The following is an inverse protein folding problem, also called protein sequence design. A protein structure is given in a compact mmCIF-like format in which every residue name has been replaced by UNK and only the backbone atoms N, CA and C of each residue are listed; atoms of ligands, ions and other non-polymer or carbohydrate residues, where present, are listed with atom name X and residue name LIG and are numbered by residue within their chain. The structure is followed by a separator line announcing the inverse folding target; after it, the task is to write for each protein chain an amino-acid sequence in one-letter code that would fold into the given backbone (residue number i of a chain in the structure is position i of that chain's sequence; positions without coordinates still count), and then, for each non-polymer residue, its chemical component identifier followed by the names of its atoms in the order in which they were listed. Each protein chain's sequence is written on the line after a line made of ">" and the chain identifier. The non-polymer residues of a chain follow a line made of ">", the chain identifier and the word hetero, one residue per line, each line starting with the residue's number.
data_IF_496775364305
#
_entry.id   IF_496775364305
#
_cell.length_a   1.000
_cell.length_b   1.000
_cell.length_c   1.000
_cell.angle_alpha   90.00
_cell.angle_beta   90.00
_cell.angle_gamma   90.00
#
_symmetry.space_group_name_H-M   'P 1'
#
loop_
_entity.id
_entity.type
_entity.pdbx_description
1 polymer ?
#
# COMPACT_ATOMS: atom_id res chain seq x y z
N UNK A 1 -11.30 8.28 7.31
CA UNK A 1 -9.83 8.94 7.12
C UNK A 1 -10.49 10.06 6.57
N UNK A 2 -11.07 10.23 5.36
CA UNK A 2 -11.28 11.69 4.55
C UNK A 2 -12.25 12.39 5.01
N UNK A 3 -13.28 12.63 5.93
CA UNK A 3 -14.30 12.81 7.05
C UNK A 3 -13.63 13.47 8.31
N UNK A 4 -12.83 12.46 8.79
CA UNK A 4 -12.37 12.79 10.17
C UNK A 4 -11.13 13.75 9.77
N UNK A 5 -10.34 13.53 8.81
CA UNK A 5 -9.46 14.88 8.28
C UNK A 5 -9.58 16.31 8.19
N UNK A 6 -10.69 16.00 7.10
CA UNK A 6 -12.09 17.42 6.89
C UNK A 6 -12.25 18.42 8.30
N UNK A 7 -12.71 17.42 9.07
CA UNK A 7 -13.42 17.86 10.25
C UNK A 7 -12.07 18.37 11.31
N UNK A 8 -11.49 17.59 11.59
CA UNK A 8 -9.60 18.29 12.35
C UNK A 8 -9.35 19.69 11.33
N UNK A 9 -9.08 19.63 10.44
CA UNK A 9 -7.97 20.27 9.64
C UNK A 9 -8.88 21.79 9.13
N UNK A 10 -10.52 21.73 9.08
CA UNK A 10 -11.44 22.54 8.62
C UNK A 10 -12.84 22.79 9.55
N UNK A 11 -12.16 22.93 10.63
CA UNK A 11 -13.63 23.14 12.00
C UNK A 11 -14.72 23.91 11.34
N UNK A 12 -14.28 24.86 10.60
CA UNK A 12 -15.74 25.81 10.17
C UNK A 12 -16.20 25.34 8.80
N UNK A 13 -15.69 24.69 8.15
CA UNK A 13 -16.82 23.56 7.07
C UNK A 13 -17.89 23.01 7.23
N UNK A 14 -18.78 23.07 6.51
CA UNK A 14 -20.16 22.23 7.11
C UNK A 14 -19.78 20.86 5.98
N UNK A 15 -19.59 19.84 6.69
CA UNK A 15 -19.50 18.73 6.17
C UNK A 15 -20.32 17.34 6.75
N UNK A 16 -20.63 17.00 5.03
CA UNK A 16 -21.62 16.42 4.93
C UNK A 16 -21.43 14.88 4.77
N UNK A 17 -21.54 13.52 5.60
CA UNK A 17 -21.06 12.09 4.99
C UNK A 17 -21.94 11.31 4.59
N UNK A 18 -22.33 11.02 3.18
CA UNK A 18 -23.18 10.69 2.89
C UNK A 18 -22.97 8.84 2.66
N UNK A 19 -23.15 7.52 3.85
CA UNK A 19 -23.17 6.56 3.10
C UNK A 19 -24.60 5.29 2.77
N UNK A 20 -24.04 4.14 2.18
CA UNK A 20 -24.95 3.38 1.63
C UNK A 20 -25.48 2.47 3.41
N UNK A 21 -26.46 1.65 3.77
CA UNK A 21 -26.66 0.54 4.37
C UNK A 21 -26.08 -0.63 3.56
N UNK A 22 -26.00 -0.86 2.18
CA UNK A 22 -26.41 -2.22 1.53
C UNK A 22 -24.97 -2.38 0.99
N UNK A 23 -24.02 -1.22 0.95
CA UNK A 23 -22.73 -1.56 0.35
C UNK A 23 -21.35 -1.42 1.52
N UNK A 24 -20.77 -2.87 2.05
CA UNK A 24 -19.78 -3.65 2.44
C UNK A 24 -18.78 -2.71 2.21
N UNK A 25 -18.18 -2.13 3.84
CA UNK A 25 -16.73 -2.06 3.35
C UNK A 25 -15.71 -3.02 2.46
N UNK A 26 -15.10 -2.84 1.86
CA UNK A 26 -13.75 -3.38 1.94
C UNK A 26 -12.76 -3.53 2.25
N UNK A 27 -12.46 -4.86 3.33
CA UNK A 27 -11.48 -4.73 4.37
C UNK A 27 -11.53 -6.32 5.30
N UNK A 28 -10.12 -6.83 4.82
CA UNK A 28 -9.86 -8.16 5.71
C UNK A 28 -9.43 -8.21 7.09
N UNK A 29 -8.59 -7.11 7.02
CA UNK A 29 -7.33 -6.60 8.05
C UNK A 29 -6.38 -5.83 7.12
N UNK A 30 -5.86 -4.41 7.33
CA UNK A 30 -4.96 -3.49 6.81
C UNK A 30 -3.44 -3.80 7.77
N UNK A 31 -2.95 -3.76 6.70
CA UNK A 31 -1.56 -3.06 6.67
C UNK A 31 -0.78 -2.18 5.99
N UNK A 32 -0.21 -1.55 6.96
CA UNK A 32 0.30 -0.34 6.85
C UNK A 32 1.62 -0.26 6.77
N UNK A 33 2.36 1.40 6.00
CA UNK A 33 3.20 2.07 6.25
C UNK A 33 3.51 2.51 7.25
N UNK A 34 5.08 3.06 7.87
CA UNK A 34 5.15 3.90 8.69
C UNK A 34 4.79 5.58 9.39
N UNK A 35 4.96 6.01 7.49
CA UNK A 35 4.45 7.01 7.10
C UNK A 35 2.66 7.47 7.67
N UNK A 36 1.99 6.63 7.51
CA UNK A 36 0.45 6.46 8.51
C UNK A 36 0.74 7.27 9.97
N UNK A 37 1.64 7.11 10.94
CA UNK A 37 1.78 7.96 11.61
C UNK A 37 2.02 9.72 11.66
N UNK A 38 2.43 9.90 10.34
CA UNK A 38 2.22 11.17 10.04
C UNK A 38 0.46 12.03 10.12
N UNK A 39 0.06 11.16 9.55
CA UNK A 39 -1.65 11.21 9.03
C UNK A 39 -2.34 11.19 10.38
N UNK A 40 -1.55 10.30 11.39
CA UNK A 40 -2.44 10.07 12.72
C UNK A 40 -1.71 10.83 13.78
N UNK A 41 -0.53 11.68 13.69
CA UNK A 41 -0.76 13.02 14.53
C UNK A 41 -0.94 14.05 13.96
N UNK A 42 -1.05 14.47 12.89
CA UNK A 42 -2.11 15.47 12.58
C UNK A 42 -3.63 15.37 12.95
N UNK A 43 -3.72 14.35 13.23
CA UNK A 43 -5.42 14.02 13.85
C UNK A 43 -5.01 13.73 15.46
N UNK A 44 -3.66 13.48 16.10
CA UNK A 44 -3.53 13.55 17.65
C UNK A 44 -3.98 12.18 17.95
N UNK A 45 -3.99 11.37 17.02
CA UNK A 45 -4.19 9.78 17.48
C UNK A 45 -3.09 9.06 17.87
N UNK A 46 -3.60 8.53 19.37
CA UNK A 46 -2.44 7.81 20.25
C UNK A 46 -2.37 6.77 19.82
N UNK A 47 -1.82 5.80 20.36
CA UNK A 47 -1.82 3.91 19.82
C UNK A 47 -2.50 3.99 20.44
N UNK A 48 -2.28 4.08 22.10
CA UNK A 48 -3.09 3.91 23.41
C UNK A 48 -4.67 3.98 23.03
N UNK A 49 -5.24 5.15 22.47
CA UNK A 49 -6.47 5.67 21.64
C UNK A 49 -7.07 4.47 21.21
N UNK A 50 -6.71 3.91 20.17
CA UNK A 50 -7.06 3.23 19.34
C UNK A 50 -6.81 1.48 19.11
N UNK A 51 -5.80 0.77 19.37
CA UNK A 51 -5.38 -0.11 18.85
C UNK A 51 -6.02 -1.07 19.75
N UNK A 52 -6.86 -0.94 20.87
CA UNK A 52 -7.64 -1.73 21.40
C UNK A 52 -8.67 -2.48 20.82
N UNK A 53 -9.27 -0.74 19.89
CA UNK A 53 -10.65 -1.20 19.08
C UNK A 53 -10.49 -1.60 17.85
N UNK A 54 -9.47 -1.74 17.28
CA UNK A 54 -9.06 -2.30 16.08
C UNK A 54 -8.67 -3.08 16.12
N UNK A 55 -8.19 -3.87 16.35
CA UNK A 55 -8.21 -5.35 16.49
C UNK A 55 -6.18 -5.57 16.20
N UNK A 56 -5.60 -4.16 16.92
CA UNK A 56 -4.38 -3.64 16.47
C UNK A 56 -3.22 -4.02 16.96
N UNK A 57 -2.19 -4.51 15.92
CA UNK A 57 -0.96 -5.32 16.27
C UNK A 57 0.12 -4.17 15.61
N UNK A 58 1.23 -4.09 16.11
CA UNK A 58 2.62 -3.37 15.68
C UNK A 58 3.32 -4.27 14.56
N UNK A 59 3.69 -3.23 13.75
CA UNK A 59 4.14 -3.81 12.29
C UNK A 59 5.76 -3.26 12.06
N UNK A 60 6.66 -4.60 12.38
CA UNK A 60 8.33 -3.71 11.60
C UNK A 60 8.68 -4.33 10.44
N UNK A 61 8.50 -4.75 9.58
CA UNK A 61 9.07 -5.36 8.45
C UNK A 61 7.92 -6.34 7.85
N UNK A 62 7.89 -5.61 6.29
CA UNK A 62 7.72 -6.61 5.54
C UNK A 62 8.21 -7.82 5.13
N UNK A 63 7.72 -9.21 5.02
CA UNK A 63 8.34 -10.75 4.95
C UNK A 63 7.77 -10.74 3.51
N UNK A 64 8.82 -11.35 2.32
CA UNK A 64 9.03 -11.40 0.92
C UNK A 64 9.12 -13.21 0.65
N UNK A 65 8.65 -13.98 0.86
CA UNK A 65 8.54 -15.41 0.64
C UNK A 65 8.37 -16.33 -0.69
N UNK A 66 8.74 -16.80 -1.46
CA UNK A 66 9.29 -17.81 -2.55
C UNK A 66 9.25 -16.46 -3.63
N UNK A 67 9.41 -14.96 -3.31
CA UNK A 67 9.50 -14.31 -4.84
C UNK A 67 10.27 -14.75 -5.88
N UNK A 68 11.53 -14.43 -5.31
CA UNK A 68 12.90 -14.70 -6.02
C UNK A 68 12.74 -16.10 -6.63
N UNK A 69 13.29 -17.11 -6.00
CA UNK A 69 13.20 -18.47 -6.31
C UNK A 69 11.90 -19.20 -4.69
N UNK A 70 11.36 -20.41 -5.24
CA UNK A 70 10.78 -21.32 -4.22
C UNK A 70 12.03 -21.46 -3.00
N UNK A 71 11.70 -21.58 -1.66
CA UNK A 71 12.19 -21.85 -0.47
C UNK A 71 13.18 -20.52 -0.30
N UNK A 72 12.91 -19.40 -0.59
CA UNK A 72 13.82 -18.17 -0.34
C UNK A 72 12.93 -17.14 0.22
N UNK A 73 13.38 -16.16 1.13
CA UNK A 73 12.52 -15.53 1.89
C UNK A 73 13.90 -14.71 2.30
N UNK A 74 13.30 -13.44 2.65
CA UNK A 74 13.91 -11.94 3.05
C UNK A 74 13.11 -11.07 3.63
N UNK A 75 13.27 -9.41 4.40
CA UNK A 75 12.51 -8.65 5.45
C UNK A 75 13.12 -7.82 4.59
N UNK A 76 12.05 -6.36 4.62
CA UNK A 76 11.95 -5.09 4.60
C UNK A 76 11.59 -4.64 5.41
N UNK A 77 12.87 -4.38 6.48
CA UNK A 77 12.57 -3.67 8.18
C UNK A 77 12.42 -1.84 7.83
N UNK A 78 11.36 -1.89 8.59
CA UNK A 78 11.16 -0.08 8.88
C UNK A 78 12.62 0.31 9.61
N UNK A 79 12.35 1.66 9.11
CA UNK A 79 13.42 2.29 9.64
C UNK A 79 14.62 2.96 8.18
N UNK A 80 15.76 3.41 8.75
CA UNK A 80 16.92 4.13 7.70
C UNK A 80 17.56 2.87 8.48
N UNK A 81 18.22 2.41 7.38
CA UNK A 81 19.83 1.96 7.38
C UNK A 81 20.89 3.11 8.90
N UNK A 82 21.46 2.73 9.70
CA UNK A 82 22.65 3.61 10.13
C UNK A 82 23.71 4.07 8.72
N UNK A 83 23.24 4.96 8.18
CA UNK A 83 24.07 5.15 6.97
C UNK A 83 25.50 6.21 7.62
N UNK A 84 25.08 7.48 8.65
CA UNK A 84 25.60 8.78 9.16
C UNK A 84 26.93 7.72 10.26
N UNK A 85 26.76 6.36 10.54
CA UNK A 85 27.52 5.92 11.24
C UNK A 85 29.25 5.20 10.99
N UNK A 86 29.08 4.97 9.97
CA UNK A 86 29.99 3.68 8.99
C UNK A 86 30.54 4.81 7.61
N UNK A 87 31.73 4.71 7.67
CA UNK A 87 32.12 5.06 6.44
C UNK A 87 32.39 4.42 4.92
N UNK A 88 31.79 2.94 5.13
CA UNK A 88 31.47 1.93 4.50
C UNK A 88 30.01 2.23 4.17
N UNK A 89 29.26 2.39 4.94
CA UNK A 89 27.53 2.51 4.82
C UNK A 89 27.35 1.09 4.20
N UNK A 90 26.29 1.67 3.33
CA UNK A 90 25.27 0.63 2.87
C UNK A 90 26.18 -0.43 1.75
N UNK A 91 27.46 -0.28 1.86
CA UNK A 91 28.29 -1.28 1.01
C UNK A 91 29.00 -2.55 1.85
N UNK A 92 28.55 -2.52 3.23
CA UNK A 92 29.56 -3.25 4.22
C UNK A 92 28.95 -4.44 4.01
N UNK A 93 27.54 -4.65 3.82
CA UNK A 93 27.13 -6.04 3.61
C UNK A 93 27.68 -6.54 1.80
N UNK A 94 27.83 -5.70 0.89
CA UNK A 94 28.29 -6.21 0.29
C UNK A 94 29.63 -6.56 0.18
N UNK A 95 30.94 -5.63 0.91
CA UNK A 95 32.00 -6.64 0.88
C UNK A 95 31.88 -7.63 1.88
N UNK A 96 31.35 -8.04 3.16
CA UNK A 96 30.89 -8.89 3.28
C UNK A 96 30.29 -10.08 2.29
N UNK A 97 29.72 -10.16 1.64
CA UNK A 97 29.36 -10.74 0.55
C UNK A 97 30.22 -11.27 -0.74
N UNK A 98 31.32 -10.35 -1.10
CA UNK A 98 32.32 -10.82 -1.70
C UNK A 98 33.64 -11.37 -1.03
N UNK A 99 33.92 -11.12 -0.12
CA UNK A 99 34.59 -11.70 0.78
C UNK A 99 34.15 -13.29 1.44
N UNK A 100 32.74 -13.49 1.70
CA UNK A 100 32.39 -14.40 2.09
C UNK A 100 31.07 -14.72 0.82
N UNK A 101 31.42 -15.70 -0.32
CA UNK A 101 30.67 -15.88 -1.52
C UNK A 101 29.04 -16.31 -0.84
N UNK A 102 29.14 -17.66 -0.04
CA UNK A 102 27.81 -18.57 0.59
C UNK A 102 27.38 -17.76 1.94
N UNK A 103 27.54 -15.90 1.89
CA UNK A 103 26.39 -15.34 2.63
C UNK A 103 24.91 -15.21 2.11
N UNK A 104 24.24 -15.82 2.82
CA UNK A 104 22.67 -15.41 2.29
C UNK A 104 22.63 -14.46 2.32
N UNK A 105 21.72 -14.28 1.02
CA UNK A 105 21.25 -12.57 0.78
C UNK A 105 19.80 -12.42 1.41
N UNK A 106 19.57 -12.54 2.53
CA UNK A 106 18.60 -12.72 3.33
C UNK A 106 19.06 -12.18 4.69
N UNK A 107 20.30 -12.36 4.49
CA UNK A 107 21.29 -11.64 5.69
C UNK A 107 21.72 -9.71 5.94
N UNK A 108 21.42 -9.23 4.50
CA UNK A 108 21.30 -8.01 4.39
C UNK A 108 20.42 -7.56 5.20
N UNK A 109 19.45 -7.80 5.59
CA UNK A 109 18.29 -6.60 6.78
C UNK A 109 19.30 -7.41 7.51
N UNK A 110 19.35 -8.09 8.28
CA UNK A 110 20.25 -8.40 9.78
C UNK A 110 21.19 -6.96 9.68
N UNK A 111 22.47 -7.40 8.55
CA UNK A 111 23.35 -6.27 8.83
C UNK A 111 23.08 -5.31 8.66
N UNK A 112 21.98 -4.57 7.94
CA UNK A 112 22.00 -2.95 7.73
C UNK A 112 21.10 -2.65 8.89
N UNK A 113 19.88 -3.60 9.14
CA UNK A 113 18.75 -3.18 10.47
C UNK A 113 18.98 -3.86 11.42
N UNK A 114 20.34 -3.79 12.31
CA UNK A 114 20.47 -5.08 12.88
C UNK A 114 19.71 -4.92 14.67
N UNK A 115 19.67 -3.89 14.73
CA UNK A 115 18.20 -3.55 15.54
C UNK A 115 17.16 -3.84 15.89
N UNK A 116 16.51 -3.57 14.55
CA UNK A 116 15.22 -3.47 14.26
C UNK A 116 14.58 -4.96 13.52
N UNK A 117 15.84 -5.82 13.44
CA UNK A 117 15.90 -7.07 12.67
C UNK A 117 15.77 -7.96 14.07
N UNK A 118 16.40 -7.40 15.41
CA UNK A 118 16.73 -7.98 16.59
C UNK A 118 15.64 -8.32 16.67
N UNK A 119 14.40 -7.30 17.16
CA UNK A 119 13.12 -6.82 17.40
C UNK A 119 12.38 -7.89 17.04
N UNK A 120 12.48 -7.61 15.18
CA UNK A 120 11.48 -9.16 14.14
C UNK A 120 12.01 -10.37 14.22
N UNK A 121 12.97 -10.71 14.52
CA UNK A 121 13.54 -11.92 14.75
C UNK A 121 13.21 -12.50 16.39
N UNK A 122 12.95 -11.70 17.19
CA UNK A 122 12.44 -12.03 18.53
C UNK A 122 10.82 -12.10 18.81
N UNK A 123 10.41 -11.36 17.93
CA UNK A 123 8.83 -10.78 18.21
C UNK A 123 8.43 -9.92 19.08
N UNK A 124 9.45 -8.82 19.11
CA UNK A 124 9.74 -8.20 20.31
C UNK A 124 9.34 -6.36 20.21
N UNK A 125 8.62 -5.89 20.44
CA UNK A 125 8.39 -4.53 20.53
C UNK A 125 9.01 -3.27 21.09
N UNK A 126 9.36 -2.52 20.82
CA UNK A 126 9.57 -1.40 21.99
C UNK A 126 9.45 -0.12 20.91
N UNK A 127 9.10 0.81 21.67
CA UNK A 127 8.04 2.17 20.64
C UNK A 127 9.21 3.10 20.29
N UNK A 128 10.11 2.72 21.44
CA UNK A 128 11.36 3.99 21.12
C UNK A 128 12.51 3.68 20.86
N UNK A 129 12.83 2.48 20.37
CA UNK A 129 13.77 1.50 19.57
C UNK A 129 13.29 1.75 18.47
N UNK A 130 11.97 1.04 17.98
CA UNK A 130 11.61 0.39 16.37
C UNK A 130 11.36 1.45 16.12
N UNK A 131 11.24 1.24 14.44
CA UNK A 131 10.41 2.01 13.33
C UNK A 131 9.38 1.23 13.41
N UNK A 132 7.77 1.63 13.52
CA UNK A 132 6.69 0.48 13.15
C UNK A 132 5.30 1.45 12.14
N UNK A 133 4.99 0.61 11.98
CA UNK A 133 3.53 0.48 11.65
C UNK A 133 2.59 -0.07 12.09
N UNK A 134 1.29 -0.49 11.63
CA UNK A 134 0.43 -1.20 12.21
C UNK A 134 -0.50 -2.01 11.48
N UNK A 135 -1.03 -3.52 12.12
CA UNK A 135 -2.15 -4.11 11.43
C UNK A 135 -3.35 -3.74 12.06
N UNK A 136 -4.31 -3.49 11.34
CA UNK A 136 -5.68 -3.56 12.18
C UNK A 136 -6.92 -4.15 10.94
N UNK A 137 -7.49 -4.20 11.89
CA UNK A 137 -9.21 -4.64 11.34
C UNK A 137 -9.81 -2.80 10.87
N UNK A 138 -9.61 -2.37 9.76
CA UNK A 138 -10.16 -1.46 8.39
C UNK A 138 -11.58 -1.10 8.76
N UNK A 139 -12.89 -2.17 9.24
CA UNK A 139 -14.20 -1.75 9.45
C UNK A 139 -14.54 -1.55 10.46
N UNK A 140 -13.18 -1.87 11.67
CA UNK A 140 -13.41 -1.13 13.03
C UNK A 140 -12.38 -0.04 13.02
N UNK A 141 -11.40 -0.34 12.13
CA UNK A 141 -11.20 1.51 12.14
C UNK A 141 -11.57 2.72 12.09
N UNK A 142 -12.60 2.14 10.83
CA UNK A 142 -13.42 3.54 10.10
C UNK A 142 -14.71 3.66 10.71
N UNK A 143 -15.08 2.78 11.91
CA UNK A 143 -15.85 2.81 12.82
C UNK A 143 -15.14 3.93 14.08
N UNK A 144 -14.28 3.16 14.40
CA UNK A 144 -13.37 4.07 15.58
C UNK A 144 -13.11 5.60 15.22
N UNK A 145 -12.74 5.56 14.07
CA UNK A 145 -12.77 7.01 13.48
C UNK A 145 -13.64 7.96 13.49
N UNK A 146 -14.85 7.35 12.86
CA UNK A 146 -16.30 8.24 12.70
C UNK A 146 -16.90 8.40 14.19
N UNK A 147 -16.90 7.08 15.09
CA UNK A 147 -16.91 7.94 16.64
C UNK A 147 -16.48 8.92 17.48
N UNK A 148 -14.96 8.93 17.03
CA UNK A 148 -14.06 9.74 17.62
C UNK A 148 -14.18 10.92 17.23
N UNK A 149 -13.89 10.91 15.62
CA UNK A 149 -13.07 12.39 14.76
C UNK A 149 -14.08 12.47 13.59
N UNK A 150 -15.57 12.15 13.72
CA UNK A 150 -16.42 12.77 13.22
C UNK A 150 -18.01 13.58 13.75
N UNK A 151 -17.69 14.20 15.00
CA UNK A 151 -18.62 14.81 16.07
C UNK A 151 -19.77 15.57 15.17
N UNK A 152 -18.86 16.30 14.55
CA UNK A 152 -19.63 17.24 13.84
C UNK A 152 -20.05 17.50 12.33
N UNK A 153 -19.78 16.04 11.63
CA UNK A 153 -20.06 16.16 10.61
C UNK A 153 -21.39 15.22 10.68
N UNK A 154 -22.38 16.29 9.62
CA UNK A 154 -23.85 15.02 9.26
C UNK A 154 -23.78 14.15 8.26
N UNK A 155 -24.09 13.08 9.51
CA UNK A 155 -23.89 11.63 8.59
C UNK A 155 -25.08 11.66 8.09
N UNK A 156 -25.15 10.91 7.15
CA UNK A 156 -26.43 10.45 6.16
C UNK A 156 -26.18 9.29 6.11
N UNK A 157 -27.37 8.54 6.25
CA UNK A 157 -27.48 7.24 5.56
C UNK A 157 -28.69 7.40 4.44
N UNK A 158 -27.98 7.17 3.18
CA UNK A 158 -28.89 7.37 1.60
C UNK A 158 -27.60 6.29 1.13
N UNK A 159 -28.74 5.80 -0.16
CA UNK A 159 -27.57 5.47 -1.46
C UNK A 159 -28.07 6.23 -2.84
N UNK A 160 -26.70 7.02 -2.92
CA UNK A 160 -26.88 7.70 -4.01
C UNK A 160 -27.25 7.47 -5.60
N UNK A 161 -28.61 7.41 -5.58
CA UNK A 161 -28.78 6.50 -6.82
C UNK A 161 -29.04 7.62 -8.60
N UNK A 162 -29.34 9.51 -8.04
CA UNK A 162 -29.02 10.22 -9.09
C UNK A 162 -27.85 11.71 -8.91
N UNK A 163 -26.97 11.61 -9.98
CA UNK A 163 -26.26 12.67 -9.93
C UNK A 163 -26.60 13.89 -11.31
N UNK A 164 -27.01 15.28 -10.85
CA UNK A 164 -27.05 16.34 -11.41
C UNK A 164 -25.99 16.90 -11.68
N UNK A 165 -24.94 17.09 -13.05
CA UNK A 165 -24.01 17.97 -13.11
C UNK A 165 -24.66 19.29 -14.68
N UNK A 166 -23.39 19.84 -14.13
CA UNK A 166 -23.69 21.19 -15.58
C UNK A 166 -22.01 21.50 -15.89
N UNK A 167 -21.95 22.30 -16.30
CA UNK A 167 -20.48 22.78 -17.24
C UNK A 167 -19.27 23.14 -15.80
N UNK A 168 -19.61 23.40 -14.58
CA UNK A 168 -18.91 23.63 -13.39
C UNK A 168 -18.74 22.38 -12.93
N UNK A 169 -19.42 20.74 -12.70
CA UNK A 169 -19.21 19.93 -12.13
C UNK A 169 -20.67 19.30 -11.94
N UNK A 170 -20.43 18.91 -10.47
CA UNK A 170 -21.70 18.10 -9.94
C UNK A 170 -22.28 19.53 -8.98
N UNK A 171 -23.68 19.07 -9.72
CA UNK A 171 -24.67 20.30 -8.93
C UNK A 171 -25.71 19.65 -7.73
N UNK A 172 -26.03 18.26 -7.53
CA UNK A 172 -26.61 17.64 -6.60
C UNK A 172 -26.43 15.96 -6.50
N UNK A 173 -26.55 15.55 -5.70
CA UNK A 173 -26.91 14.62 -5.62
C UNK A 173 -28.06 13.86 -5.27
N UNK A 174 -29.18 12.99 -5.46
CA UNK A 174 -30.02 12.85 -5.51
C UNK A 174 -30.95 13.75 -5.55
N UNK A 175 -30.91 14.78 -6.61
CA UNK A 175 -31.64 16.10 -6.41
C UNK A 175 -32.10 17.22 -5.10
N UNK A 176 -31.29 16.57 -3.73
CA UNK A 176 -30.92 16.85 -2.47
C UNK A 176 -29.82 17.15 -2.02
N UNK A 177 -28.78 16.79 -1.87
CA UNK A 177 -27.87 16.99 -1.40
C UNK A 177 -26.94 17.51 -2.21
N UNK A 178 -26.83 19.26 -1.97
CA UNK A 178 -25.48 19.97 -2.74
C UNK A 178 -24.82 20.59 -1.89
N UNK A 179 -23.38 20.66 -2.85
CA UNK A 179 -22.27 21.20 -1.78
C UNK A 179 -21.12 21.68 -2.93
N UNK A 180 -19.91 22.58 -2.36
CA UNK A 180 -19.17 23.05 -3.45
C UNK A 180 -18.24 22.20 -3.69
N UNK A 181 -17.89 21.45 -3.04
CA UNK A 181 -16.88 20.36 -3.06
C UNK A 181 -17.67 18.47 -2.89
N UNK A 182 -16.92 18.17 -3.48
CA UNK A 182 -17.68 16.52 -3.85
C UNK A 182 -16.70 15.78 -3.54
N UNK A 183 -16.36 14.87 -2.58
CA UNK A 183 -14.92 13.83 -2.30
C UNK A 183 -15.50 13.06 -2.72
N UNK A 184 -15.27 12.29 -3.84
CA UNK A 184 -15.22 10.45 -3.98
C UNK A 184 -14.56 9.52 -3.21
N UNK A 185 -15.28 8.86 -2.53
CA UNK A 185 -14.61 7.67 -1.63
C UNK A 185 -15.74 6.67 -2.19
N UNK A 186 -16.28 6.61 -3.23
CA UNK A 186 -17.56 5.28 -3.58
C UNK A 186 -16.52 4.01 -4.16
N UNK A 187 -15.38 3.72 -3.76
CA UNK A 187 -14.42 2.89 -3.99
C UNK A 187 -14.51 2.32 -5.98
N UNK A 188 -13.95 1.23 -5.82
CA UNK A 188 -13.94 0.76 -7.53
C UNK A 188 -14.94 1.37 -8.58
N UNK A 189 -16.37 1.68 -7.71
CA UNK A 189 -17.15 2.08 -8.57
C UNK A 189 -16.90 3.54 -9.50
N UNK A 190 -16.30 4.40 -8.58
CA UNK A 190 -15.84 5.98 -8.25
C UNK A 190 -16.82 6.78 -9.26
N UNK A 191 -17.84 6.47 -8.48
CA UNK A 191 -19.45 6.92 -8.93
C UNK A 191 -19.70 8.85 -9.39
N UNK A 192 -18.55 9.71 -8.93
CA UNK A 192 -18.84 10.90 -9.48
C UNK A 192 -17.57 11.08 -10.73
N UNK A 193 -16.32 10.69 -9.69
CA UNK A 193 -14.97 11.05 -10.96
C UNK A 193 -15.00 9.66 -12.36
N UNK A 194 -15.48 8.78 -12.50
CA UNK A 194 -15.48 7.78 -13.10
C UNK A 194 -16.53 8.11 -14.25
N UNK A 195 -17.88 7.18 -13.32
CA UNK A 195 -19.73 7.35 -14.14
C UNK A 195 -20.26 8.97 -14.25
N UNK A 196 -19.87 9.49 -13.97
CA UNK A 196 -20.50 11.13 -14.20
C UNK A 196 -19.99 11.61 -14.92
N UNK A 197 -18.40 12.47 -14.26
CA UNK A 197 -17.22 13.04 -15.37
C UNK A 197 -16.62 12.65 -16.02
N UNK A 198 -16.76 11.28 -16.67
CA UNK A 198 -15.69 10.20 -17.54
C UNK A 198 -14.88 10.57 -17.32
N UNK A 199 -14.13 10.89 -16.17
CA UNK A 199 -12.50 11.52 -16.34
C UNK A 199 -12.10 9.74 -16.84
N UNK A 200 -10.80 9.70 -17.79
CA UNK A 200 -10.04 9.05 -18.06
C UNK A 200 -9.13 8.29 -17.38
N UNK A 201 -9.40 6.93 -17.19
CA UNK A 201 -8.52 5.88 -16.24
C UNK A 201 -7.56 4.87 -17.25
N UNK A 202 -6.24 5.62 -16.32
CA UNK A 202 -4.86 4.94 -17.07
C UNK A 202 -4.46 3.40 -16.07
N UNK A 203 -4.36 2.57 -17.20
CA UNK A 203 -4.51 0.88 -16.23
C UNK A 203 -3.00 0.23 -16.42
N UNK A 204 -2.73 0.14 -15.28
CA UNK A 204 -1.02 -0.43 -15.06
C UNK A 204 -0.95 -1.58 -15.23
N UNK A 205 -1.69 -2.72 -15.83
CA UNK A 205 -1.88 -4.14 -16.05
C UNK A 205 -0.97 -4.65 -16.64
N UNK A 206 -0.11 -3.63 -17.88
CA UNK A 206 1.24 -4.14 -17.99
C UNK A 206 2.57 -4.04 -16.67
N UNK A 207 2.50 -3.44 -16.21
CA UNK A 207 3.28 -3.74 -15.01
C UNK A 207 2.78 -4.64 -13.77
N UNK A 208 1.53 -4.47 -13.40
CA UNK A 208 0.98 -4.96 -11.94
C UNK A 208 -0.31 -5.90 -12.45
N UNK A 209 0.49 -7.37 -12.48
CA UNK A 209 -0.49 -7.87 -13.01
C UNK A 209 -1.64 -8.81 -12.80
N UNK A 210 -1.66 -8.42 -11.60
CA UNK A 210 -2.66 -8.86 -10.83
C UNK A 210 -4.13 -8.31 -10.27
N UNK A 211 -5.32 -8.73 -11.19
CA UNK A 211 -6.71 -7.85 -11.23
C UNK A 211 -7.92 -8.70 -10.13
N UNK A 212 -7.49 -9.93 -9.16
CA UNK A 212 -8.53 -10.72 -8.40
C UNK A 212 -7.77 -10.79 -7.66
N UNK A 213 -8.53 -10.81 -6.58
CA UNK A 213 -8.53 -11.70 -4.90
C UNK A 213 -9.16 -12.47 -3.91
N UNK A 214 -9.06 -13.47 -3.76
CA UNK A 214 -9.43 -14.24 -2.56
C UNK A 214 -9.47 -13.75 -1.17
N UNK A 215 -9.71 -13.53 -0.76
CA UNK A 215 -9.82 -13.02 0.92
C UNK A 215 -10.58 -13.68 1.86
N UNK A 216 -10.05 -14.16 3.23
CA UNK A 216 -10.65 -14.82 3.92
C UNK A 216 -10.00 -14.25 5.70
N UNK A 217 -10.43 -14.78 6.31
CA UNK A 217 -9.91 -15.02 7.73
C UNK A 217 -9.76 -16.24 8.71
N UNK A 218 -8.75 -16.24 9.45
CA UNK A 218 -8.30 -17.39 9.79
C UNK A 218 -7.74 -17.22 11.38
N UNK A 219 -7.87 -18.33 12.17
CA UNK A 219 -8.28 -18.08 13.88
C UNK A 219 -6.33 -18.70 13.59
N UNK A 220 -5.78 -18.12 15.08
CA UNK A 220 -4.34 -18.98 15.42
C UNK A 220 -4.54 -19.96 15.60
N UNK A 221 -3.33 -21.15 14.80
CA UNK A 221 -3.27 -22.22 15.55
C UNK A 221 -2.37 -22.34 16.99
N UNK A 222 -1.43 -21.23 16.87
CA UNK A 222 -0.28 -21.21 17.62
C UNK A 222 -0.41 -19.52 17.74
N UNK A 223 -0.55 -18.90 18.86
CA UNK A 223 -0.95 -17.72 18.84
C UNK A 223 0.83 -16.89 19.15
N UNK A 224 1.33 -17.60 19.74
CA UNK A 224 2.27 -16.85 20.20
C UNK A 224 3.35 -17.40 19.05
N UNK A 225 3.63 -18.21 18.14
CA UNK A 225 4.64 -18.21 17.25
C UNK A 225 3.62 -17.49 16.26
N UNK A 226 2.55 -17.43 15.60
CA UNK A 226 1.70 -16.76 14.38
C UNK A 226 1.15 -14.88 14.55
N UNK A 227 1.51 -14.70 15.79
CA UNK A 227 1.62 -13.22 16.07
C UNK A 227 2.87 -12.55 16.16
N UNK A 228 2.91 -12.52 14.47
CA UNK A 228 4.52 -11.70 14.16
C UNK A 228 4.34 -10.17 13.70
N UNK A 229 5.44 -9.50 14.14
CA UNK A 229 5.68 -8.35 13.91
C UNK A 229 5.78 -7.72 12.45
N UNK A 230 5.26 -8.55 11.88
CA UNK A 230 5.53 -8.44 10.33
C UNK A 230 4.53 -8.89 9.46
N UNK A 231 4.21 -8.50 7.82
CA UNK A 231 3.63 -8.68 7.01
C UNK A 231 3.95 -9.92 6.54
N UNK A 232 3.44 -10.88 5.76
CA UNK A 232 4.05 -12.23 5.27
C UNK A 232 3.21 -12.63 4.13
N UNK A 233 4.35 -11.74 2.93
CA UNK A 233 3.90 -11.94 1.38
C UNK A 233 4.64 -13.35 1.19
N UNK A 234 3.78 -14.20 0.58
CA UNK A 234 4.04 -15.48 0.03
C UNK A 234 4.13 -15.98 -1.60
N UNK A 235 4.48 -15.96 -2.20
CA UNK A 235 4.83 -16.22 -4.21
C UNK A 235 4.10 -17.34 -4.36
N UNK A 236 3.16 -17.31 -4.73
CA UNK A 236 2.01 -18.70 -4.91
C UNK A 236 2.18 -18.92 -6.32
N UNK A 237 1.24 -19.74 -7.03
CA UNK A 237 1.37 -20.17 -8.70
C UNK A 237 0.81 -19.36 -9.30
N UNK A 238 -0.05 -18.27 -9.07
CA UNK A 238 -0.46 -17.50 -10.44
C UNK A 238 -0.44 -15.88 -9.48
N UNK A 239 0.84 -15.77 -8.18
CA UNK A 239 0.10 -14.47 -7.63
C UNK A 239 0.68 -14.24 -6.42
N UNK A 240 0.20 -13.95 -5.67
CA UNK A 240 0.66 -13.90 -4.40
C UNK A 240 -0.62 -13.94 -2.91
N UNK A 241 -0.21 -14.49 -1.62
CA UNK A 241 -0.80 -14.90 -0.32
C UNK A 241 -0.23 -13.41 0.37
N UNK A 242 -1.18 -12.82 1.12
CA UNK A 242 -0.52 -11.34 2.46
C UNK A 242 -1.48 -12.58 3.50
N UNK A 243 -0.30 -12.35 4.82
CA UNK A 243 -0.41 -12.61 6.13
C UNK A 243 -0.70 -11.69 6.71
N UNK A 244 -1.53 -11.22 7.45
CA UNK A 244 -1.71 -10.01 8.20
C UNK A 244 -2.17 -10.06 9.50
N UNK A 245 -1.49 -10.30 10.95
CA UNK A 245 -1.40 -11.00 11.95
C UNK A 245 -2.72 -9.38 13.04
N UNK A 246 -3.25 -9.71 13.17
CA UNK A 246 -4.51 -8.82 14.05
C UNK A 246 -4.85 -9.89 15.47
N UNK A 247 -4.42 -8.93 16.74
CA UNK A 247 -4.50 -9.24 17.77
C UNK A 247 -5.13 -10.69 17.86
N UNK A 248 -6.67 -10.75 17.73
CA UNK A 248 -7.32 -11.95 17.60
C UNK A 248 -7.12 -12.70 16.33
N UNK A 249 -6.76 -12.83 15.60
CA UNK A 249 -7.14 -13.18 14.19
C UNK A 249 -5.87 -13.14 13.19
N UNK A 250 -5.85 -13.74 12.00
CA UNK A 250 -4.77 -13.42 10.27
C UNK A 250 -6.29 -13.21 9.61
N UNK A 251 -5.89 -11.83 8.95
CA UNK A 251 -6.25 -11.50 7.45
C UNK A 251 -5.26 -12.01 6.69
N UNK A 252 -6.01 -13.11 5.73
CA UNK A 252 -5.18 -13.12 4.75
C UNK A 252 -5.70 -13.53 3.55
N UNK A 253 -6.06 -13.18 2.30
CA UNK A 253 -6.03 -13.56 1.02
C UNK A 253 -5.02 -14.07 -0.28
N UNK A 254 -5.53 -14.42 -1.29
CA UNK A 254 -4.52 -14.74 -2.79
C UNK A 254 -5.08 -13.54 -3.77
N UNK A 255 -3.72 -12.76 -4.17
CA UNK A 255 -3.87 -11.90 -5.39
C UNK A 255 -3.25 -12.63 -6.48
N UNK A 256 -4.45 -12.56 -7.69
CA UNK A 256 -3.80 -13.37 -9.00
C UNK A 256 -4.29 -12.98 -9.94
N UNK A 257 -3.80 -13.03 -11.02
CA UNK A 257 -3.63 -12.83 -12.58
C UNK A 257 -5.04 -13.10 -12.97
N UNK A 258 -6.01 -12.67 -13.37
CA UNK A 258 -7.51 -13.56 -14.04
C UNK A 258 -6.91 -13.82 -15.62
N UNK A 259 -5.71 -13.61 -15.85
CA UNK A 259 -5.57 -13.52 -17.23
C UNK A 259 -4.49 -15.22 -17.47
N UNK A 260 -4.39 -15.70 -15.91
CA UNK A 260 -3.58 -17.19 -16.05
C UNK A 260 -4.25 -17.92 -15.21
N UNK A 261 -5.14 -17.59 -14.67
CA UNK A 261 -6.18 -18.45 -13.89
C UNK A 261 -7.38 -18.14 -13.50
N UNK A 262 -8.54 -18.68 -13.49
CA UNK A 262 -9.73 -19.04 -13.23
C UNK A 262 -9.97 -18.37 -11.73
N UNK A 263 -10.77 -18.00 -11.40
CA UNK A 263 -11.35 -17.71 -9.95
C UNK A 263 -11.67 -19.31 -9.07
N UNK A 264 -12.16 -20.26 -10.03
CA UNK A 264 -12.25 -21.43 -8.85
C UNK A 264 -11.24 -21.73 -8.74
N UNK A 265 -10.33 -22.43 -9.74
CA UNK A 265 -8.90 -22.65 -9.98
C UNK A 265 -7.86 -21.88 -8.55
N UNK A 266 -7.88 -20.41 -8.46
CA UNK A 266 -6.89 -19.78 -7.57
C UNK A 266 -7.58 -20.31 -6.66
N UNK A 267 -8.94 -20.61 -6.19
CA UNK A 267 -9.52 -20.69 -4.69
C UNK A 267 -8.99 -21.88 -4.24
N UNK A 268 -9.16 -22.38 -5.07
CA UNK A 268 -8.55 -24.42 -5.01
C UNK A 268 -6.99 -24.17 -4.63
N UNK A 269 -6.04 -23.34 -5.31
CA UNK A 269 -5.12 -23.03 -4.81
C UNK A 269 -4.57 -22.42 -3.12
N UNK A 270 -5.40 -21.19 -3.43
CA UNK A 270 -5.79 -20.78 -2.12
C UNK A 270 -5.80 -21.47 -1.24
N UNK A 271 -7.06 -22.12 -0.63
CA UNK A 271 -7.32 -23.40 -0.03
C UNK A 271 -5.75 -24.32 0.19
N UNK A 272 -5.33 -25.05 -0.66
CA UNK A 272 -4.34 -26.21 -0.19
C UNK A 272 -3.58 -25.16 0.30
N UNK A 273 -3.16 -23.78 -0.44
CA UNK A 273 -2.50 -23.11 0.51
C UNK A 273 -2.50 -22.88 2.02
N UNK A 274 -3.55 -22.69 2.32
CA UNK A 274 -4.26 -22.98 3.67
C UNK A 274 -4.23 -23.83 4.49
N UNK A 275 -4.10 -24.85 3.80
CA UNK A 275 -4.39 -26.24 4.97
C UNK A 275 -5.77 -26.41 5.23
N UNK A 276 -6.75 -25.49 4.57
CA UNK A 276 -7.96 -25.44 5.89
C UNK A 276 -8.93 -24.70 4.48
N UNK A 277 -10.03 -25.50 4.20
CA UNK A 277 -11.21 -25.90 3.56
C UNK A 277 -12.58 -25.15 3.45
N UNK A 278 -13.02 -24.85 5.44
CA UNK A 278 -14.67 -24.93 5.53
C UNK A 278 -14.18 -22.98 5.98
N UNK A 279 -13.91 -22.33 5.10
CA UNK A 279 -13.85 -21.10 5.29
C UNK A 279 -14.80 -19.90 4.59
N UNK A 280 -14.70 -18.64 4.72
CA UNK A 280 -16.23 -17.91 3.95
C UNK A 280 -14.85 -17.09 2.86
N UNK A 281 -14.62 -17.47 1.95
CA UNK A 281 -13.99 -16.87 0.85
C UNK A 281 -14.41 -15.54 0.32
N UNK A 282 -14.15 -14.44 0.15
CA UNK A 282 -14.96 -13.07 -0.64
C UNK A 282 -13.82 -12.90 -1.83
N UNK A 283 -14.43 -13.13 -3.05
CA UNK A 283 -14.09 -13.03 -4.32
C UNK A 283 -14.00 -11.49 -4.55
N UNK A 284 -12.71 -10.35 -4.49
CA UNK A 284 -12.79 -9.35 -4.80
C UNK A 284 -11.89 -9.40 -6.45
N UNK A 285 -12.75 -8.48 -7.18
CA UNK A 285 -12.80 -7.97 -8.58
C UNK A 285 -11.59 -6.19 -8.18
N UNK A 286 -10.24 -6.34 -8.64
CA UNK A 286 -9.63 -5.12 -9.10
C UNK A 286 -9.77 -4.11 -10.17
N UNK A 287 -9.73 -3.19 -10.07
CA UNK A 287 -8.83 -2.31 -11.28
C UNK A 287 -7.88 -1.80 -11.27
N UNK A 288 -6.73 -1.91 -11.70
CA UNK A 288 -5.00 -1.93 -10.93
C UNK A 288 -4.80 -0.75 -12.05
N UNK A 289 -4.37 0.87 -11.50
CA UNK A 289 -3.98 1.46 -12.11
C UNK A 289 -4.65 3.24 -11.42
N UNK A 290 -4.69 4.01 -12.22
CA UNK A 290 -4.94 5.66 -11.83
C UNK A 290 -6.32 6.32 -12.50
N UNK A 291 -6.91 7.30 -12.54
CA UNK A 291 -7.05 7.76 -13.26
C UNK A 291 -6.68 9.30 -13.59
N UNK A 292 -6.49 9.94 -15.00
CA UNK A 292 -5.64 11.15 -15.50
C UNK A 292 -5.61 11.67 -14.19
N UNK A 293 -6.71 12.26 -13.98
CA UNK A 293 -6.74 13.35 -12.71
C UNK A 293 -7.91 13.40 -11.60
N UNK A 294 -7.37 13.35 -10.66
CA UNK A 294 -8.00 13.27 -9.34
C UNK A 294 -8.94 14.28 -8.83
N UNK A 295 -8.48 15.74 -9.15
CA UNK A 295 -9.52 16.46 -8.74
C UNK A 295 -9.95 17.46 -10.20
N UNK A 296 -10.96 17.21 -10.61
CA UNK A 296 -11.75 17.65 -11.66
C UNK A 296 -12.92 18.59 -11.37
N UNK A 297 -13.00 20.00 -11.57
CA UNK A 297 -13.87 20.59 -11.19
C UNK A 297 -14.29 20.69 -9.69
N UNK A 298 -15.41 20.43 -9.41
CA UNK A 298 -15.45 20.35 -7.81
C UNK A 298 -15.76 19.09 -7.43
N UNK A 299 -14.89 17.99 -8.12
CA UNK A 299 -14.59 16.59 -7.56
C UNK A 299 -13.58 16.06 -7.13
N UNK A 300 -13.17 15.64 -6.34
CA UNK A 300 -11.57 15.18 -5.61
C UNK A 300 -11.88 13.55 -5.31
N UNK A 301 -11.18 12.31 -5.73
CA UNK A 301 -11.59 11.42 -6.07
C UNK A 301 -10.43 10.66 -4.95
N UNK A 302 -10.77 10.37 -3.64
CA UNK A 302 -9.99 10.19 -2.70
C UNK A 302 -10.20 7.90 -2.41
N UNK A 303 -8.46 7.54 -2.53
CA UNK A 303 -8.71 5.97 -1.83
C UNK A 303 -9.09 4.82 -3.24
N UNK A 304 -10.02 3.85 -3.72
CA UNK A 304 -9.85 2.99 -4.14
C UNK A 304 -10.71 3.63 -5.66
N UNK A 305 -11.22 4.86 -5.36
CA UNK A 305 -12.28 6.20 -6.50
C UNK A 305 -10.63 6.82 -7.51
N UNK A 306 -10.47 7.07 -6.68
CA UNK A 306 -8.59 7.45 -7.43
C UNK A 306 -7.94 6.25 -8.56
N UNK A 307 -7.57 5.34 -7.79
CA UNK A 307 -7.32 4.26 -8.34
C UNK A 307 -6.26 3.04 -7.40
N UNK A 308 -6.01 2.22 -7.48
CA UNK A 308 -5.42 0.93 -7.02
C UNK A 308 -3.83 0.41 -7.69
N UNK A 309 -3.24 0.28 -6.66
CA UNK A 309 -2.38 -0.61 -6.68
C UNK A 309 -2.19 -1.93 -6.15
N UNK A 310 -2.26 -2.92 -6.18
CA UNK A 310 -1.96 -4.28 -5.35
C UNK A 310 -1.10 -4.53 -4.40
N UNK A 311 -1.65 -4.31 -3.07
CA UNK A 311 -1.40 -4.09 -1.47
C UNK A 311 -0.04 -4.62 -1.01
N UNK A 312 0.91 -5.37 -2.35
CA UNK A 312 2.18 -6.06 -1.62
C UNK A 312 3.05 -5.37 -1.28
N UNK A 313 2.63 -4.11 -0.79
CA UNK A 313 3.92 -3.21 0.11
C UNK A 313 2.81 -2.10 0.70
N UNK A 314 1.62 -2.77 1.16
CA UNK A 314 0.39 -2.10 2.37
C UNK A 314 0.68 -0.99 1.96
N UNK A 315 0.30 -0.45 0.67
CA UNK A 315 -0.14 0.49 0.20
C UNK A 315 -1.84 1.04 -0.14
N UNK A 316 -2.26 0.22 0.93
CA UNK A 316 -3.98 0.48 0.42
C UNK A 316 -4.09 1.65 1.01
N UNK A 317 -3.91 1.65 2.44
CA UNK A 317 -4.02 2.97 3.22
C UNK A 317 -3.01 4.47 2.83
N UNK A 318 -1.95 4.06 2.93
CA UNK A 318 -0.53 4.77 1.90
C UNK A 318 -1.22 5.89 1.12
N UNK A 319 -1.76 5.45 -0.05
CA UNK A 319 -2.11 6.75 -1.37
C UNK A 319 -3.31 7.48 -0.15
N UNK A 320 -4.24 6.92 0.24
CA UNK A 320 -5.14 7.53 0.90
C UNK A 320 -4.58 8.42 1.91
N UNK A 321 -4.25 8.77 2.85
CA UNK A 321 -3.44 9.53 3.75
C UNK A 321 -2.60 10.57 2.84
N UNK A 322 -2.25 9.99 2.29
CA UNK A 322 -0.99 11.31 1.24
C UNK A 322 -1.56 12.15 0.38
N UNK A 323 -2.50 11.30 0.06
CA UNK A 323 -3.03 11.84 -0.67
C UNK A 323 -4.44 13.25 -0.12
N UNK A 324 -5.02 12.90 0.80
CA UNK A 324 -5.44 13.59 1.86
C UNK A 324 -4.53 14.93 2.74
N UNK A 325 -3.46 14.42 2.72
CA UNK A 325 -1.91 15.24 3.73
C UNK A 325 -1.90 16.63 2.34
N UNK A 326 -2.07 16.24 1.18
CA UNK A 326 -2.31 17.09 0.06
C UNK A 326 -3.04 18.07 -0.73
N UNK A 327 -4.08 17.16 -0.25
CA UNK A 327 -5.57 17.65 -0.72
C UNK A 327 -5.51 18.86 0.10
N UNK A 328 -5.43 18.91 1.96
CA UNK A 328 -5.13 19.64 2.98
C UNK A 328 -4.50 20.79 2.16
N UNK A 329 -3.22 20.45 1.92
CA UNK A 329 -2.30 21.86 1.67
C UNK A 329 -2.86 22.79 0.43
N UNK A 330 -3.80 22.08 -0.23
CA UNK A 330 -4.57 23.14 -1.40
C UNK A 330 -5.60 23.37 -0.88
N UNK A 331 -6.24 23.10 -0.24
CA UNK A 331 -7.91 23.67 0.70
C UNK A 331 -7.69 24.77 1.06
N UNK A 332 -5.79 24.45 2.02
CA UNK A 332 -5.86 26.07 3.09
C UNK A 332 -5.38 27.19 2.28
N UNK A 333 -5.40 26.95 1.10
CA UNK A 333 -5.79 28.56 0.24
C UNK A 333 -6.91 29.36 0.75
N UNK A 334 -7.02 30.86 0.46
CA UNK A 334 -7.55 31.82 0.76
C UNK A 334 -9.18 31.46 -0.72
N UNK A 335 -7.80 31.11 -1.87
CA UNK A 335 -8.89 30.95 -3.28
C UNK A 335 -8.30 30.13 -4.09
N UNK A 336 -9.12 28.71 -4.22
CA UNK A 336 -8.86 27.74 -4.99
C UNK A 336 -9.16 28.24 -6.22
N UNK A 337 -7.85 27.84 -7.41
CA UNK A 337 -8.03 27.96 -8.71
C UNK A 337 -7.69 26.74 -9.12
N UNK A 338 -7.58 26.63 -10.45
CA UNK A 338 -7.00 25.75 -11.43
C UNK A 338 -5.57 25.20 -10.87
N UNK A 339 -4.50 25.93 -10.92
CA UNK A 339 -3.17 25.61 -10.59
C UNK A 339 -3.51 24.76 -9.38
N UNK A 340 -4.23 24.94 -8.07
CA UNK A 340 -4.05 24.31 -7.18
C UNK A 340 -4.64 22.84 -7.62
N UNK A 341 -5.82 22.62 -8.39
CA UNK A 341 -6.08 21.48 -9.21
C UNK A 341 -5.31 20.47 -9.62
N UNK A 342 -4.62 21.41 -10.82
CA UNK A 342 -3.26 20.35 -11.33
C UNK A 342 -2.35 20.35 -10.13
N UNK A 343 -1.65 21.16 -10.09
CA UNK A 343 -0.65 20.71 -8.81
C UNK A 343 -1.33 19.89 -7.72
N UNK A 344 -2.56 19.43 -7.44
CA UNK A 344 -2.90 18.17 -6.16
C UNK A 344 -2.55 16.92 -7.63
N UNK A 345 -3.31 17.29 -8.34
CA UNK A 345 -3.38 15.93 -9.60
C UNK A 345 -1.91 15.49 -10.13
N UNK A 346 -0.97 16.01 -10.34
CA UNK A 346 0.65 16.46 -10.34
C UNK A 346 0.93 15.49 -9.38
N UNK A 347 0.77 16.08 -8.25
CA UNK A 347 1.32 15.50 -6.90
C UNK A 347 0.92 14.11 -6.73
N UNK A 348 0.21 13.82 -6.38
CA UNK A 348 -0.96 12.55 -6.10
C UNK A 348 -0.62 11.78 -7.37
N UNK A 349 -0.41 11.83 -9.25
CA UNK A 349 -0.91 10.87 -9.32
C UNK A 349 1.10 10.77 -10.25
N UNK A 350 2.37 11.65 -9.84
CA UNK A 350 3.59 11.31 -9.74
C UNK A 350 3.99 10.14 -8.86
N UNK A 351 3.50 10.01 -6.95
CA UNK A 351 3.86 9.60 -6.25
C UNK A 351 2.71 8.29 -6.62
N UNK A 352 1.85 7.94 -6.98
CA UNK A 352 0.85 7.05 -7.28
C UNK A 352 2.00 5.92 -8.36
N UNK A 353 2.41 6.17 -8.90
CA UNK A 353 3.26 5.91 -10.44
C UNK A 353 4.66 5.66 -9.38
N UNK A 354 5.67 5.99 -9.37
CA UNK A 354 6.27 5.71 -8.52
C UNK A 354 6.35 4.41 -7.32
N UNK A 355 5.34 4.58 -7.27
CA UNK A 355 5.09 3.72 -6.03
C UNK A 355 4.52 2.30 -6.78
N UNK A 356 3.35 2.50 -7.73
CA UNK A 356 3.45 1.28 -8.27
C UNK A 356 4.77 0.48 -9.39
N UNK A 357 5.91 1.40 -9.67
CA UNK A 357 6.91 1.30 -10.35
C UNK A 357 7.68 0.55 -9.07
N UNK A 358 7.71 0.83 -7.88
CA UNK A 358 8.37 0.32 -6.85
C UNK A 358 7.70 -1.28 -6.63
N UNK A 359 6.27 -1.35 -6.50
CA UNK A 359 5.67 -2.45 -6.50
C UNK A 359 5.88 -3.42 -7.62
N UNK A 360 6.12 -2.68 -8.78
CA UNK A 360 6.31 -3.94 -9.92
C UNK A 360 7.70 -4.48 -10.49
N UNK A 361 8.86 -3.77 -9.13
CA UNK A 361 10.12 -4.45 -9.38
C UNK A 361 10.49 -5.81 -8.62
N UNK A 362 9.47 -6.22 -7.76
CA UNK A 362 9.65 -7.50 -7.05
C UNK A 362 9.27 -8.71 -8.86
N UNK A 363 8.36 -8.14 -9.66
CA UNK A 363 7.69 -9.03 -10.63
C UNK A 363 8.84 -8.90 -11.16
N UNK A 364 9.82 -8.10 -11.82
CA UNK A 364 10.37 -7.45 -12.85
C UNK A 364 12.34 -8.10 -12.14
N UNK A 365 12.14 -8.23 -11.07
CA UNK A 365 13.44 -9.24 -10.13
C UNK A 365 13.23 -10.74 -10.33
N UNK A 366 11.87 -11.12 -10.31
CA UNK A 366 11.55 -12.24 -10.23
C UNK A 366 12.53 -13.47 -11.30
N UNK A 367 13.05 -14.50 -10.28
CA UNK A 367 13.44 -15.77 -11.04
C UNK A 367 12.71 -17.15 -11.08
N UNK A 368 11.60 -16.89 -10.75
CA UNK A 368 10.43 -17.61 -11.17
C UNK A 368 10.25 -18.40 -12.39
N UNK A 369 10.36 -19.60 -12.40
CA UNK A 369 9.68 -19.82 -13.88
C UNK A 369 8.96 -21.13 -13.82
N UNK A 370 8.40 -21.53 -12.97
CA UNK A 370 7.74 -22.83 -12.13
C UNK A 370 6.20 -22.46 -12.70
N UNK A 371 5.39 -21.51 -13.07
CA UNK A 371 4.34 -21.18 -13.99
C UNK A 371 4.18 -20.47 -15.15
N UNK A 372 3.02 -20.36 -15.90
CA UNK A 372 3.18 -19.35 -16.68
C UNK A 372 3.15 -18.40 -16.72
N UNK A 373 2.58 -17.95 -15.43
CA UNK A 373 2.75 -16.84 -14.73
C UNK A 373 3.97 -16.01 -14.54
N UNK A 374 4.74 -16.71 -14.30
CA UNK A 374 5.91 -16.56 -13.42
C UNK A 374 7.32 -16.24 -14.53
N UNK A 375 6.72 -17.29 -15.48
CA UNK A 375 7.76 -17.32 -16.99
C UNK A 375 7.18 -15.93 -17.64
N UNK A 376 5.76 -15.88 -17.40
CA UNK A 376 5.52 -14.05 -18.45
C UNK A 376 6.04 -12.96 -17.49
N UNK A 377 5.91 -12.70 -16.36
CA UNK A 377 7.00 -11.85 -15.17
C UNK A 377 8.34 -12.15 -15.76
N UNK A 378 9.33 -13.16 -15.86
CA UNK A 378 10.58 -13.09 -15.94
C UNK A 378 10.68 -12.79 -17.54
N UNK A 379 10.05 -13.50 -18.49
CA UNK A 379 10.47 -12.92 -20.23
C UNK A 379 9.47 -11.53 -20.86
N UNK A 380 9.09 -10.91 -19.67
CA UNK A 380 8.52 -9.58 -19.93
C UNK A 380 9.35 -8.42 -20.64
N UNK A 381 9.42 -7.91 -21.71
CA UNK A 381 9.88 -5.96 -21.69
C UNK A 381 8.87 -5.36 -20.68
N UNK A 382 10.29 -5.06 -19.17
CA UNK A 382 9.58 -3.57 -18.75
C UNK A 382 9.30 -2.26 -19.67
N UNK A 383 8.60 -1.51 -19.29
CA UNK A 383 8.37 -0.33 -19.09
C UNK A 383 9.80 0.37 -19.54
N UNK A 384 10.05 1.59 -19.89
CA UNK A 384 11.27 2.44 -19.42
C UNK A 384 11.39 2.60 -17.93
N UNK A 385 10.65 3.16 -17.37
CA UNK A 385 10.63 3.70 -15.88
C UNK A 385 11.50 2.51 -15.23
N UNK A 386 10.28 1.50 -15.02
CA UNK A 386 10.60 0.07 -14.17
C UNK A 386 11.92 -0.23 -14.80
N UNK A 387 12.80 0.08 -16.26
CA UNK A 387 13.81 -0.76 -16.65
C UNK A 387 14.99 0.63 -15.90
N UNK A 388 14.72 2.14 -15.99
CA UNK A 388 15.85 2.93 -15.03
C UNK A 388 15.58 2.49 -14.12
N UNK A 389 14.80 2.10 -13.32
CA UNK A 389 15.06 1.74 -11.57
C UNK A 389 15.41 0.60 -11.51
N UNK A 390 15.35 -0.35 -12.22
CA UNK A 390 15.98 -1.50 -12.33
C UNK A 390 17.52 -1.30 -12.89
N UNK A 391 17.82 -0.23 -13.25
CA UNK A 391 19.79 -0.08 -13.97
C UNK A 391 19.62 0.68 -12.76
N UNK A 392 19.33 1.62 -12.03
CA UNK A 392 19.50 2.25 -11.07
C UNK A 392 20.18 1.54 -9.86
N UNK A 393 19.26 0.53 -9.90
CA UNK A 393 19.21 -0.55 -8.61
C UNK A 393 20.52 -1.34 -9.40
N UNK A 394 20.92 -1.55 -10.42
CA UNK A 394 22.11 -1.96 -10.87
C UNK A 394 23.59 -1.47 -11.03
N UNK A 395 23.08 -0.12 -11.23
CA UNK A 395 24.57 0.96 -11.55
C UNK A 395 25.26 1.14 -10.29
N UNK A 396 24.86 1.33 -9.15
CA UNK A 396 25.70 1.70 -8.08
C UNK A 396 25.15 1.89 -6.88
N UNK A 397 25.16 0.70 -5.62
CA UNK A 397 24.24 0.95 -4.58
C UNK A 397 24.60 2.51 -3.84
N UNK A 398 25.61 2.99 -4.03
CA UNK A 398 25.98 3.77 -3.30
C UNK A 398 24.99 5.45 -3.97
N UNK A 399 25.20 5.01 -5.67
CA UNK A 399 24.17 6.30 -6.63
C UNK A 399 22.61 5.80 -6.23
N UNK A 400 22.03 4.64 -6.66
CA UNK A 400 20.58 4.53 -6.38
C UNK A 400 19.88 5.03 -4.89
N UNK A 401 20.89 5.51 -3.67
CA UNK A 401 20.70 5.85 -2.10
C UNK A 401 21.24 7.29 -2.66
N UNK A 402 22.29 7.53 -3.06
CA UNK A 402 22.31 9.34 -3.16
C UNK A 402 22.14 9.90 -3.99
N UNK A 403 21.41 9.63 -5.11
CA UNK A 403 21.00 10.37 -6.47
C UNK A 403 20.06 11.35 -5.27
N UNK A 404 20.48 12.97 -5.11
CA UNK A 404 19.65 13.67 -4.77
C UNK A 404 18.91 14.23 -6.14
N UNK A 405 19.00 14.09 -7.35
CA UNK A 405 18.49 14.44 -8.54
C UNK A 405 16.62 14.08 -8.69
N UNK A 406 16.34 12.84 -7.89
CA UNK A 406 15.14 12.05 -7.11
C UNK A 406 15.09 12.68 -5.98
N UNK A 407 14.52 13.96 -6.04
CA UNK A 407 14.09 14.23 -4.64
C UNK A 407 12.93 13.41 -4.10
N UNK A 408 13.02 12.22 -3.51
CA UNK A 408 12.74 10.81 -3.02
C UNK A 408 12.62 11.40 -1.67
N UNK A 409 11.86 12.29 -0.94
CA UNK A 409 11.69 12.25 0.57
C UNK A 409 10.73 10.78 0.79
N UNK A 410 10.89 9.45 -0.19
CA UNK A 410 9.77 8.65 0.25
C UNK A 410 10.79 7.11 0.44
N UNK A 411 10.10 7.01 1.14
CA UNK A 411 10.39 5.62 2.27
C UNK A 411 10.94 4.52 1.26
N UNK A 412 11.23 4.93 -0.36
CA UNK A 412 11.81 3.93 -1.33
C UNK A 412 12.99 3.67 -1.60
N UNK A 413 13.76 4.42 -0.94
CA UNK A 413 14.90 4.41 -1.12
C UNK A 413 15.55 2.84 -0.52
N UNK A 414 15.36 2.80 0.70
CA UNK A 414 15.66 1.48 1.72
C UNK A 414 14.84 0.80 1.13
N UNK A 415 13.59 0.73 1.43
CA UNK A 415 13.13 -0.19 0.39
C UNK A 415 13.72 -1.21 -0.79
N UNK A 416 13.90 -0.18 -1.77
CA UNK A 416 14.54 -0.73 -3.25
C UNK A 416 16.11 -1.56 -2.74
N UNK A 417 16.64 -1.12 -1.43
CA UNK A 417 17.86 -1.74 -1.51
C UNK A 417 17.72 -3.50 -1.11
N UNK A 418 16.34 -3.13 0.20
CA UNK A 418 15.73 -4.65 0.48
C UNK A 418 15.22 -5.13 -0.21
N UNK A 419 14.25 -4.80 -1.23
CA UNK A 419 14.40 -5.62 -2.78
C UNK A 419 15.27 -6.31 -3.53
N UNK A 420 15.93 -5.37 -4.11
CA UNK A 420 16.88 -5.28 -4.84
C UNK A 420 18.44 -6.99 -4.59
N UNK A 421 18.29 -6.63 -3.03
CA UNK A 421 18.89 -7.41 -2.20
C UNK A 421 18.67 -8.72 -2.38
N UNK A 422 17.41 -9.02 -1.36
CA UNK A 422 16.49 -9.94 -1.50
C UNK A 422 16.36 -11.05 -2.63
N UNK A 423 16.04 -10.07 -3.61
CA UNK A 423 16.25 -10.54 -4.95
C UNK A 423 17.30 -11.07 -6.00
N UNK A 424 18.18 -10.88 -5.42
CA UNK A 424 19.61 -11.26 -5.57
C UNK A 424 20.70 -10.26 -6.58
N UNK A 425 19.78 -9.13 -6.69
CA UNK A 425 20.59 -8.43 -7.30
C UNK A 425 21.62 -7.95 -6.88
N UNK A 426 23.21 -7.94 -7.98
CA UNK A 426 24.07 -7.35 -7.75
C UNK A 426 24.71 -6.29 -8.48
N UNK A 427 25.35 -5.38 -7.74
CA UNK A 427 25.98 -3.97 -8.38
C UNK A 427 27.07 -4.31 -9.18
N UNK A 428 26.67 -3.94 -10.98
CA UNK A 428 27.84 -4.32 -11.86
C UNK A 428 29.39 -3.03 -11.65
N UNK A 429 29.04 -2.56 -10.55
CA UNK A 429 30.76 -2.15 -10.59
C UNK A 429 30.96 -2.82 -9.60
N UNK A 430 32.55 -3.08 -9.57
CA UNK A 430 33.23 -3.67 -9.11
C UNK A 430 33.58 -2.67 -7.82
N UNK A 431 33.31 -3.35 -6.81
CA UNK A 431 33.47 -3.26 -5.48
C UNK A 431 35.25 -3.00 -5.82
N UNK A 432 36.14 -1.90 -5.80
CA UNK A 432 37.50 -1.65 -5.89
C UNK A 432 37.82 -1.55 -4.55
#
# INVERSE_FOLDING_TARGET
>A
MTAATLESQFPNYKISLIESKNIATVGVGESTLGQIREWMDLLRIEDKDFMKHVDGSYKLSIKFTDFYKKGEAFHYPFGQPPIETTKAGTNDWWFKKIVYPQTPYADYADCTYPLQMAYVNQNKFDKKECTYAYHFDATKFGLWLKNNYCKKIKHIVDDVVSIEQDENGITSLNNKYKANLYIDCTGFKSLLLDKTLKEPFESYSDMLPNDSAWATRIKYKDKEKELVSYTNCTAIENGWVWNIPLWSRIGTGYVYSSKFVDDETALKQFKKHLGQEDLEFKNIKMRVGIHNRLWVKNVVAIGLSAGFIEPLESNGLYTVHEFLIKLIRNLSRDKISQWDRDNFNYQCKHMFREFSEFVGLHYALSHRNDTEYWKNCLNKTWDNALINLKHKAFSGFKEAVYDRTYNFKYPNHTGLHCIATGMHWSPTDKVS
#
